data_IF_058394504544
#
_entry.id   IF_058394504544
#
_cell.length_a   1.000
_cell.length_b   1.000
_cell.length_c   1.000
_cell.angle_alpha   90.00
_cell.angle_beta   90.00
_cell.angle_gamma   90.00
#
_symmetry.space_group_name_H-M   'P 1'
#
loop_
_entity.id
_entity.type
_entity.pdbx_description
1 polymer ?
#
# COMPACT_ATOMS: atom_id res chain seq x y z
N UNK A 1 5.98 7.20 5.95
CA UNK A 1 5.64 5.88 5.56
C UNK A 1 6.90 5.18 6.29
N UNK A 2 7.43 4.72 6.77
CA UNK A 2 8.66 4.51 7.01
C UNK A 2 10.03 3.49 6.42
N UNK A 3 10.67 3.39 5.65
CA UNK A 3 11.45 2.43 5.01
C UNK A 3 11.13 1.00 5.49
N UNK A 4 11.38 1.40 7.18
CA UNK A 4 11.61 -0.74 7.56
C UNK A 4 10.28 -1.15 7.09
N UNK A 5 8.76 -0.69 6.86
CA UNK A 5 7.44 -1.09 6.71
C UNK A 5 7.90 -2.17 5.85
N UNK A 6 8.80 -2.00 4.31
CA UNK A 6 9.07 -2.42 3.19
C UNK A 6 10.51 -3.34 3.32
N UNK A 7 11.08 -3.49 4.08
CA UNK A 7 12.08 -4.29 4.01
C UNK A 7 12.19 -6.05 3.78
N UNK A 8 10.66 -6.02 3.91
CA UNK A 8 10.38 -7.74 3.82
C UNK A 8 9.13 -7.92 2.97
N UNK A 9 8.75 -8.55 1.80
CA UNK A 9 7.99 -8.47 1.16
C UNK A 9 5.94 -8.56 1.66
N UNK A 10 6.02 -9.47 3.08
CA UNK A 10 5.27 -9.83 3.82
C UNK A 10 4.62 -8.42 4.99
N UNK A 11 5.86 -7.62 4.81
CA UNK A 11 5.88 -6.58 5.82
C UNK A 11 4.70 -5.09 4.64
N UNK A 12 5.65 -5.74 3.74
CA UNK A 12 5.26 -4.62 2.63
C UNK A 12 3.54 -4.63 1.72
N UNK A 13 3.24 -6.04 1.93
CA UNK A 13 2.03 -6.43 1.97
C UNK A 13 0.70 -6.25 2.64
N UNK A 14 1.47 -6.62 4.29
CA UNK A 14 0.27 -5.97 5.87
C UNK A 14 0.42 -4.75 5.62
N UNK A 15 1.33 -4.12 5.47
CA UNK A 15 1.33 -2.06 5.10
C UNK A 15 0.39 -1.75 3.95
N UNK A 16 0.22 -2.61 2.79
CA UNK A 16 -0.59 -2.03 1.94
C UNK A 16 -2.10 -2.41 1.73
N UNK A 17 -2.78 -3.59 2.63
CA UNK A 17 -4.10 -3.80 3.78
C UNK A 17 -4.11 -2.92 5.15
N UNK A 18 -3.14 -1.92 5.53
CA UNK A 18 -3.30 -1.29 6.29
C UNK A 18 -3.00 0.04 6.33
N UNK A 19 -2.94 0.53 4.84
CA UNK A 19 -2.86 2.10 4.21
C UNK A 19 -4.19 2.27 4.63
N UNK A 20 -4.65 4.02 5.12
CA UNK A 20 -6.04 4.08 5.24
C UNK A 20 -7.15 3.69 6.23
N UNK A 21 -6.63 2.77 6.62
CA UNK A 21 -7.54 2.04 8.00
C UNK A 21 -7.03 2.31 8.91
N UNK A 22 -7.52 3.03 9.23
CA UNK A 22 -7.67 3.98 10.56
C UNK A 22 -8.37 2.91 12.09
N UNK A 23 -9.28 2.47 11.50
CA UNK A 23 -10.10 1.00 12.45
C UNK A 23 -9.40 0.25 12.07
N UNK A 24 -8.23 -0.58 11.80
CA UNK A 24 -6.94 -1.34 11.45
C UNK A 24 -8.05 -2.57 11.11
N UNK A 25 -7.27 -3.69 10.84
CA UNK A 25 -7.37 -5.17 10.98
C UNK A 25 -7.05 -5.79 11.83
N UNK A 26 -7.62 -7.01 12.13
CA UNK A 26 -7.40 -8.08 13.07
C UNK A 26 -6.28 -8.89 11.77
N UNK A 27 -5.64 -9.82 12.85
CA UNK A 27 -4.61 -11.04 12.45
C UNK A 27 -5.41 -11.87 11.21
N UNK A 28 -6.73 -12.37 11.79
CA UNK A 28 -7.67 -13.22 10.96
C UNK A 28 -7.84 -12.39 9.70
N UNK A 29 -8.67 -11.13 9.51
CA UNK A 29 -9.03 -10.11 8.71
C UNK A 29 -7.20 -10.45 7.37
N UNK A 30 -6.81 -9.95 8.25
CA UNK A 30 -5.41 -10.09 7.50
C UNK A 30 -5.16 -10.88 6.73
N UNK A 31 -5.22 -12.14 7.69
CA UNK A 31 -4.71 -13.59 6.88
C UNK A 31 -6.01 -14.06 5.75
N UNK A 32 -7.78 -13.47 6.17
CA UNK A 32 -8.15 -13.47 5.16
C UNK A 32 -8.19 -12.67 3.35
N UNK A 33 -7.51 -12.13 3.78
CA UNK A 33 -6.85 -10.97 2.46
C UNK A 33 -5.54 -11.57 1.80
N UNK A 34 -4.72 -11.18 2.80
CA UNK A 34 -3.33 -11.65 2.29
C UNK A 34 -3.24 -13.37 2.14
N UNK A 35 -3.86 -14.49 1.05
CA UNK A 35 -4.15 -15.62 1.41
C UNK A 35 -2.97 -16.53 0.37
N UNK A 36 -2.35 -15.56 -0.22
CA UNK A 36 -0.84 -16.18 -0.65
C UNK A 36 -0.09 -15.98 0.85
N UNK A 37 -0.14 -15.48 1.69
CA UNK A 37 0.68 -15.33 2.91
C UNK A 37 0.66 -16.87 3.77
N UNK A 38 1.20 -17.45 3.98
CA UNK A 38 1.27 -18.46 4.97
C UNK A 38 1.09 -18.25 6.75
N UNK A 39 0.16 -18.46 7.33
CA UNK A 39 -0.63 -17.68 8.31
C UNK A 39 0.53 -17.68 10.11
N UNK A 40 1.30 -18.38 9.95
CA UNK A 40 2.40 -18.71 10.59
C UNK A 40 3.50 -17.61 10.33
N UNK A 41 3.92 -17.36 8.96
CA UNK A 41 4.67 -16.47 8.72
C UNK A 41 3.76 -14.52 8.56
N UNK A 42 2.51 -14.94 9.06
CA UNK A 42 2.00 -13.69 8.64
C UNK A 42 2.14 -13.19 10.49
N UNK A 43 1.56 -14.39 10.86
CA UNK A 43 2.01 -13.95 12.52
C UNK A 43 2.73 -13.36 13.11
N UNK A 44 3.97 -14.12 12.49
CA UNK A 44 5.43 -13.41 12.92
C UNK A 44 6.32 -12.25 12.25
N UNK A 45 5.49 -11.74 11.20
CA UNK A 45 5.66 -10.63 10.88
C UNK A 45 4.60 -9.58 11.47
N UNK A 46 3.66 -9.42 11.73
CA UNK A 46 2.91 -8.57 12.64
C UNK A 46 3.53 -8.63 13.84
N UNK A 47 3.74 -9.60 14.47
CA UNK A 47 4.79 -9.44 15.44
C UNK A 47 5.98 -8.60 15.93
N UNK A 48 6.49 -8.73 14.52
CA UNK A 48 8.24 -8.08 14.53
C UNK A 48 7.82 -6.76 13.78
N UNK A 49 7.04 -6.23 13.19
CA UNK A 49 6.49 -4.92 12.88
C UNK A 49 5.84 -4.20 13.87
N UNK A 50 5.11 -4.93 15.22
CA UNK A 50 4.69 -4.45 16.84
C UNK A 50 5.84 -3.98 17.68
N UNK A 51 6.82 -4.83 17.49
CA UNK A 51 8.46 -4.77 18.11
C UNK A 51 9.19 -3.65 17.32
N UNK A 52 9.05 -3.19 16.12
CA UNK A 52 9.74 -2.26 15.49
C UNK A 52 8.79 -1.11 15.72
N UNK A 53 7.75 -1.08 16.23
CA UNK A 53 7.06 0.46 16.22
C UNK A 53 6.32 0.58 15.04
N UNK A 54 5.90 -0.37 14.45
CA UNK A 54 5.65 -0.01 12.70
C UNK A 54 3.94 -0.36 13.33
N UNK A 55 3.51 -0.97 13.82
CA UNK A 55 2.40 -1.02 14.19
C UNK A 55 1.38 -0.57 15.66
N UNK A 56 0.37 -0.54 15.55
CA UNK A 56 -0.13 0.17 17.06
C UNK A 56 -1.35 -0.73 16.91
N UNK A 57 -1.64 -1.07 17.93
CA UNK A 57 -3.41 -1.44 18.34
C UNK A 57 -4.07 -0.25 18.56
N UNK A 58 -5.33 -0.40 18.02
CA UNK A 58 -6.38 0.79 17.77
C UNK A 58 -7.57 0.05 18.72
N UNK A 59 -7.79 -1.01 18.69
CA UNK A 59 -9.01 -1.89 19.32
C UNK A 59 -8.76 -3.43 19.36
N UNK A 60 -9.47 -3.48 20.46
CA UNK A 60 -9.36 -5.40 20.99
C UNK A 60 -11.29 -5.49 20.80
N UNK A 61 -11.35 -6.69 20.16
CA UNK A 61 -12.49 -7.44 19.93
C UNK A 61 -12.70 -8.70 20.46
N UNK A 62 -13.85 -9.17 20.56
CA UNK A 62 -13.97 -10.68 21.36
C UNK A 62 -14.64 -11.45 20.34
N UNK A 63 -13.83 -12.55 19.91
CA UNK A 63 -14.82 -13.18 18.40
C UNK A 63 -15.13 -14.87 19.58
N UNK A 64 -15.97 -15.31 20.09
CA UNK A 64 -15.69 -16.26 20.39
C UNK A 64 -15.63 -16.04 22.07
N UNK A 65 -14.65 -16.99 22.15
CA UNK A 65 -14.48 -17.16 23.51
C UNK A 65 -12.44 -15.89 23.65
N UNK A 66 -12.26 -15.74 22.68
CA UNK A 66 -10.56 -15.46 21.98
C UNK A 66 -10.82 -13.79 21.86
N UNK A 67 -9.78 -13.38 22.40
CA UNK A 67 -9.61 -11.83 21.97
C UNK A 67 -8.59 -11.55 21.34
N UNK A 68 -8.69 -10.74 20.03
CA UNK A 68 -8.46 -10.48 18.80
C UNK A 68 -8.21 -9.01 18.83
N UNK A 69 -7.08 -8.31 18.38
CA UNK A 69 -6.21 -7.45 18.57
C UNK A 69 -6.45 -6.83 16.97
N UNK A 70 -6.45 -5.40 17.32
CA UNK A 70 -6.82 -4.72 15.85
C UNK A 70 -5.79 -3.57 15.61
N UNK A 71 -5.21 -3.99 14.33
CA UNK A 71 -4.02 -3.41 14.27
C UNK A 71 -4.05 -2.60 13.33
N UNK A 72 -3.54 -1.24 12.86
CA UNK A 72 -3.33 -0.61 12.33
C UNK A 72 -1.79 0.62 12.25
N UNK A 73 -1.66 0.88 11.26
CA UNK A 73 -0.08 1.21 11.11
C UNK A 73 -0.24 2.60 11.77
N UNK A 74 1.13 2.49 12.29
CA UNK A 74 1.79 3.79 13.51
C UNK A 74 2.50 4.33 12.68
N UNK A 75 2.36 5.07 11.38
CA UNK A 75 2.94 6.24 10.37
C UNK A 75 1.28 6.59 9.74
N UNK A 76 1.43 8.11 9.79
CA UNK A 76 0.30 8.53 9.16
C UNK A 76 0.37 9.20 7.79
N UNK A 77 1.31 8.38 7.17
CA UNK A 77 1.56 8.90 5.58
C UNK A 77 2.22 7.76 4.67
N UNK A 78 1.07 7.91 3.52
CA UNK A 78 1.72 6.97 2.59
C UNK A 78 2.85 7.44 1.83
N UNK A 79 3.51 7.86 2.05
CA UNK A 79 4.82 8.54 1.27
C UNK A 79 5.92 8.40 1.73
N UNK A 80 7.34 7.66 1.42
CA UNK A 80 8.71 7.53 1.84
C UNK A 80 8.87 8.47 2.55
N UNK A 81 9.09 9.17 3.54
CA UNK A 81 10.25 10.46 3.86
C UNK A 81 10.91 10.69 2.41
N UNK A 82 11.42 11.78 2.43
CA UNK A 82 12.45 11.97 1.48
C UNK A 82 13.77 11.67 2.39
N UNK A 83 13.72 12.17 3.45
CA UNK A 83 15.17 11.95 4.24
C UNK A 83 15.16 10.61 4.61
N UNK A 84 14.22 10.03 4.59
CA UNK A 84 14.25 7.94 4.27
C UNK A 84 14.66 7.87 3.35
N UNK A 85 14.65 8.05 2.63
CA UNK A 85 14.39 7.27 1.00
C UNK A 85 16.06 8.09 0.40
N UNK A 86 15.90 9.31 1.06
CA UNK A 86 17.57 9.96 0.47
C UNK A 86 19.00 9.00 1.71
N UNK A 87 18.39 8.57 2.91
CA UNK A 87 19.29 7.87 3.61
C UNK A 87 19.58 5.93 2.99
N UNK A 88 18.36 6.00 2.41
CA UNK A 88 18.36 4.32 2.12
C UNK A 88 19.51 3.92 1.17
N UNK A 89 20.10 2.17 1.31
CA UNK A 89 21.00 1.94 0.87
C UNK A 89 20.54 1.71 -0.67
N UNK A 90 21.78 1.26 -1.46
CA UNK A 90 21.28 0.90 -3.28
C UNK A 90 20.06 -0.38 -3.13
N UNK A 91 20.52 -1.27 -2.25
CA UNK A 91 19.78 -2.72 -2.34
C UNK A 91 18.11 -2.29 -1.48
N UNK A 92 18.30 -1.66 -0.34
CA UNK A 92 17.12 -1.15 -0.37
C UNK A 92 16.04 -0.57 -0.75
N UNK A 93 16.28 0.43 -1.57
CA UNK A 93 15.67 1.02 -2.71
C UNK A 93 15.56 -0.01 -3.82
N UNK A 94 16.04 -1.24 -4.06
CA UNK A 94 15.61 -1.81 -5.17
C UNK A 94 14.73 -2.62 -5.02
N UNK A 95 15.06 -3.19 -3.57
CA UNK A 95 14.05 -4.15 -3.03
C UNK A 95 12.96 -3.40 -2.77
N UNK A 96 12.58 -1.86 -2.18
CA UNK A 96 11.22 -1.40 -2.09
C UNK A 96 10.55 -0.80 -4.03
N UNK A 97 11.48 -0.85 -4.45
CA UNK A 97 10.61 -0.69 -6.63
C UNK A 97 10.49 -2.29 -6.68
N UNK A 98 10.85 -3.18 -6.52
CA UNK A 98 10.76 -4.70 -6.82
C UNK A 98 9.59 -5.15 -6.31
N UNK A 99 9.17 -4.63 -4.72
CA UNK A 99 8.11 -5.10 -3.97
C UNK A 99 7.15 -3.84 -4.61
N UNK A 100 6.95 -3.04 -4.87
CA UNK A 100 6.31 -2.04 -5.45
C UNK A 100 5.70 -2.13 -6.94
N UNK A 101 6.10 -3.30 -7.54
CA UNK A 101 6.11 -3.44 -9.02
C UNK A 101 5.07 -5.14 -8.81
N UNK A 102 5.64 -5.50 -7.72
CA UNK A 102 4.88 -7.30 -7.67
C UNK A 102 3.84 -7.07 -7.07
N UNK A 103 3.51 -5.69 -6.17
CA UNK A 103 2.04 -5.30 -5.99
C UNK A 103 1.44 -4.96 -7.30
N UNK A 104 1.66 -3.78 -7.56
CA UNK A 104 0.75 -3.64 -9.25
C UNK A 104 0.62 -4.77 -10.29
N UNK A 105 1.51 -6.06 -10.55
CA UNK A 105 1.17 -7.11 -10.59
C UNK A 105 -0.18 -7.99 -9.99
N UNK A 106 0.42 -8.08 -8.88
CA UNK A 106 -0.99 -8.58 -8.24
C UNK A 106 -2.49 -8.17 -8.10
N UNK A 107 -1.97 -6.79 -8.18
CA UNK A 107 -3.40 -5.81 -7.99
C UNK A 107 -4.14 -6.13 -9.61
N UNK A 108 -3.31 -5.89 -10.82
CA UNK A 108 -3.69 -6.95 -12.32
C UNK A 108 -4.27 -8.08 -12.07
N UNK A 109 -3.70 -8.63 -11.61
CA UNK A 109 -4.54 -10.37 -11.41
C UNK A 109 -5.59 -9.98 -10.66
N UNK A 110 -5.80 -9.72 -9.58
CA UNK A 110 -6.92 -10.01 -8.61
C UNK A 110 -7.93 -9.04 -9.80
N UNK A 111 -7.69 -8.03 -9.93
CA UNK A 111 -8.56 -6.98 -11.04
C UNK A 111 -9.08 -7.77 -12.23
N UNK A 112 -7.97 -8.62 -12.90
CA UNK A 112 -8.75 -9.41 -14.09
C UNK A 112 -9.56 -10.95 -13.75
N UNK A 113 -9.15 -11.12 -12.71
CA UNK A 113 -9.99 -12.49 -12.06
C UNK A 113 -11.34 -12.20 -11.13
N UNK A 114 -11.41 -11.30 -11.23
CA UNK A 114 -12.75 -10.62 -10.01
C UNK A 114 -13.39 -9.88 -11.31
N UNK A 115 -13.23 -9.21 -11.83
CA UNK A 115 -13.94 -8.13 -12.95
C UNK A 115 -13.43 -8.61 -14.64
N UNK A 116 -13.15 -8.48 -15.01
CA UNK A 116 -12.46 -8.66 -16.60
C UNK A 116 -13.05 -10.07 -16.62
N UNK A 117 -12.93 -11.14 -15.69
CA UNK A 117 -13.44 -12.36 -16.39
C UNK A 117 -14.72 -12.52 -16.24
N UNK A 118 -15.54 -11.68 -15.54
CA UNK A 118 -17.20 -11.40 -15.12
C UNK A 118 -17.75 -10.67 -16.04
N UNK A 119 -17.41 -9.58 -16.46
CA UNK A 119 -17.53 -8.46 -17.59
C UNK A 119 -17.22 -8.10 -18.84
N UNK A 120 -16.40 -9.18 -18.83
CA UNK A 120 -15.67 -9.45 -20.34
C UNK A 120 -15.04 -8.00 -21.03
N UNK A 121 -14.67 -7.40 -20.55
CA UNK A 121 -13.86 -5.73 -20.72
C UNK A 121 -12.80 -5.66 -19.50
N UNK A 122 -11.46 -5.00 -20.26
CA UNK A 122 -10.53 -4.99 -19.50
C UNK A 122 -10.69 -3.68 -19.73
N UNK A 123 -10.72 -2.77 -18.47
CA UNK A 123 -10.53 -0.86 -18.51
C UNK A 123 -9.16 -0.70 -17.76
N UNK A 124 -8.09 -1.15 -18.03
CA UNK A 124 -7.07 -0.91 -17.20
C UNK A 124 -5.81 -0.20 -18.32
N UNK A 125 -4.88 0.48 -18.22
CA UNK A 125 -4.59 1.71 -18.97
C UNK A 125 -2.79 1.58 -18.37
N UNK A 126 -2.32 1.49 -18.89
CA UNK A 126 -0.10 1.91 -18.86
C UNK A 126 -0.11 2.45 -19.66
N UNK A 127 0.74 3.78 -19.48
CA UNK A 127 1.55 4.70 -19.94
C UNK A 127 2.85 5.42 -20.03
N UNK A 128 3.96 5.18 -20.69
CA UNK A 128 4.51 5.39 -20.33
C UNK A 128 4.76 7.20 -21.25
N UNK A 129 5.27 8.52 -20.61
CA UNK A 129 6.08 9.51 -21.45
C UNK A 129 6.81 9.16 -20.95
N UNK A 130 7.93 10.34 -22.24
CA UNK A 130 9.32 10.66 -21.73
C UNK A 130 9.20 12.32 -22.33
N UNK A 131 9.11 12.94 -21.26
CA UNK A 131 9.06 14.48 -21.45
C UNK A 131 10.79 14.97 -20.99
N UNK A 132 10.53 15.84 -21.98
CA UNK A 132 12.06 17.51 -22.06
C UNK A 132 11.61 18.54 -21.05
N UNK A 133 11.42 18.44 -20.00
CA UNK A 133 11.16 19.62 -19.34
C UNK A 133 12.90 20.12 -18.84
N UNK A 134 12.62 21.45 -18.31
CA UNK A 134 13.59 22.05 -17.15
C UNK A 134 13.14 21.90 -15.84
N UNK A 135 14.26 21.43 -14.46
CA UNK A 135 14.28 21.52 -13.20
C UNK A 135 12.79 22.26 -12.76
N UNK A 136 12.66 23.35 -13.21
CA UNK A 136 11.19 24.13 -12.81
C UNK A 136 10.26 23.77 -13.29
N UNK A 137 9.92 23.13 -14.41
CA UNK A 137 8.83 22.72 -14.89
C UNK A 137 8.13 21.11 -14.66
N UNK A 138 9.32 20.55 -14.41
CA UNK A 138 9.41 19.12 -13.99
C UNK A 138 8.89 19.75 -12.51
N UNK A 139 9.17 20.43 -11.50
CA UNK A 139 8.66 20.44 -10.24
C UNK A 139 7.19 20.90 -10.35
N UNK A 140 7.02 21.90 -11.40
CA UNK A 140 5.50 22.11 -11.31
C UNK A 140 4.64 20.91 -11.69
N UNK A 141 5.23 20.35 -12.52
CA UNK A 141 4.44 19.00 -13.19
C UNK A 141 4.17 17.88 -12.02
N UNK A 142 5.18 17.69 -10.93
CA UNK A 142 5.27 16.66 -10.24
C UNK A 142 4.14 17.48 -8.75
N UNK A 143 3.96 18.74 -8.70
CA UNK A 143 2.99 19.42 -7.98
C UNK A 143 1.63 18.91 -8.22
N UNK A 144 1.73 19.38 -10.12
CA UNK A 144 0.08 19.29 -10.23
C UNK A 144 -0.48 18.07 -10.13
N UNK A 145 0.56 17.19 -10.03
CA UNK A 145 0.22 15.90 -10.30
C UNK A 145 0.07 14.98 -8.95
N UNK A 146 0.46 15.66 -8.12
CA UNK A 146 0.32 15.45 -6.28
C UNK A 146 -1.12 16.31 -5.95
N UNK A 147 -1.55 17.37 -6.14
CA UNK A 147 -2.36 18.06 -6.23
C UNK A 147 -3.47 17.39 -6.67
N UNK A 148 -3.78 16.85 -8.09
CA UNK A 148 -4.91 16.13 -8.81
C UNK A 148 -5.18 14.29 -8.25
N UNK A 149 -3.92 14.46 -7.72
CA UNK A 149 -4.14 12.53 -6.16
C UNK A 149 -4.68 13.00 -5.24
N UNK A 150 -4.34 14.35 -4.39
CA UNK A 150 -4.73 14.48 -3.37
C UNK A 150 -6.11 14.84 -3.37
N UNK A 151 -6.81 15.52 -4.27
CA UNK A 151 -7.74 16.15 -4.62
C UNK A 151 -9.15 15.24 -4.56
N UNK A 152 -8.75 13.69 -5.50
CA UNK A 152 -9.90 12.95 -5.39
C UNK A 152 -9.47 11.60 -4.01
N UNK A 153 -8.42 11.73 -3.32
CA UNK A 153 -8.36 10.88 -2.33
C UNK A 153 -8.67 11.59 -1.26
N UNK A 154 -9.09 12.95 -1.11
CA UNK A 154 -10.45 13.41 0.09
C UNK A 154 -11.47 13.60 -0.22
N UNK A 155 -12.05 12.40 -1.53
CA UNK A 155 -13.92 12.68 -1.67
C UNK A 155 -14.22 11.97 -0.99
N UNK A 156 -15.22 12.10 -0.05
CA UNK A 156 -16.09 11.21 0.66
C UNK A 156 -16.81 10.00 -0.21
N UNK A 157 -16.80 8.82 0.18
CA UNK A 157 -17.14 7.67 -0.56
C UNK A 157 -18.87 7.80 -1.25
N UNK A 158 -19.01 7.91 -2.03
CA UNK A 158 -20.76 7.90 -2.45
C UNK A 158 -20.81 6.31 -2.53
N UNK A 159 -22.59 6.49 -1.86
CA UNK A 159 -23.18 5.37 -2.13
C UNK A 159 -22.88 4.33 -3.77
N UNK A 160 -22.15 3.36 -3.90
CA UNK A 160 -21.99 2.07 -4.45
C UNK A 160 -20.29 2.59 -5.03
N UNK A 161 -19.77 3.44 -4.08
CA UNK A 161 -17.91 3.70 -4.64
C UNK A 161 -17.66 2.33 -4.81
N UNK A 162 -16.44 2.03 -5.75
CA UNK A 162 -15.75 0.77 -5.83
C UNK A 162 -14.48 1.44 -5.63
N UNK A 163 -13.97 0.63 -4.97
CA UNK A 163 -11.93 0.67 -4.87
C UNK A 163 -11.25 0.67 -6.29
N UNK A 164 -10.54 1.53 -6.71
CA UNK A 164 -9.88 2.10 -7.55
C UNK A 164 -8.50 1.81 -7.23
N UNK A 165 -7.52 1.34 -8.07
CA UNK A 165 -5.90 1.27 -7.54
C UNK A 165 -5.40 2.23 -8.30
N UNK A 166 -4.27 3.40 -8.26
CA UNK A 166 -4.13 4.33 -9.34
C UNK A 166 -2.67 4.41 -8.95
N UNK A 167 -1.68 3.48 -9.71
CA UNK A 167 0.13 3.66 -9.67
C UNK A 167 0.44 4.69 -9.88
N UNK A 168 1.56 5.16 -9.62
CA UNK A 168 2.38 6.33 -10.18
C UNK A 168 4.16 6.28 -9.83
N UNK A 169 4.83 6.36 -10.96
CA UNK A 169 5.90 6.18 -10.82
C UNK A 169 6.48 7.33 -11.65
N UNK A 170 7.31 8.20 -10.70
CA UNK A 170 8.54 9.61 -11.72
C UNK A 170 9.51 9.11 -11.35
N UNK A 171 10.41 9.11 -12.10
CA UNK A 171 11.88 8.93 -12.11
C UNK A 171 12.34 10.54 -12.96
N UNK A 172 13.13 11.39 -11.77
CA UNK A 172 13.90 12.30 -12.54
C UNK A 172 14.74 11.93 -13.25
#
# INVERSE_FOLDING_TARGET
MNFNLFKNHVRFKIALELIDREDGLSIMQLNQRLTDVPQSTLYRQVNAMMDDQLLKIVAVQRVGKVEEKIYALNTSGYQISEADWNSASYDEKVNFVSFYFMYVLQQYQTYFEQTVQTQGQDLSTFSIAKLHLTDETFNDFQQDMRALLEKYHHLEAEDQATERTVSLVILP
#
